data_IF_687671238317
#
_entry.id   IF_687671238317
#
_cell.length_a   1.000
_cell.length_b   1.000
_cell.length_c   1.000
_cell.angle_alpha   90.00
_cell.angle_beta   90.00
_cell.angle_gamma   90.00
#
_symmetry.space_group_name_H-M   'P 1'
#
loop_
_entity.id
_entity.type
_entity.pdbx_description
1 polymer ?
#
# COMPACT_ATOMS: atom_id res chain seq x y z
N UNK A 1 0.51 15.58 9.13
CA UNK A 1 1.96 16.23 9.23
C UNK A 1 2.11 14.32 8.81
N UNK A 2 1.68 13.59 8.32
CA UNK A 2 1.92 12.18 7.70
C UNK A 2 3.65 11.82 7.75
N UNK A 3 3.63 11.46 8.76
CA UNK A 3 5.52 10.99 9.41
C UNK A 3 6.09 10.08 7.84
N UNK A 4 7.13 10.53 7.48
CA UNK A 4 7.91 9.76 6.38
C UNK A 4 7.80 8.47 6.30
N UNK A 5 6.67 8.21 5.01
CA UNK A 5 6.32 7.07 4.97
C UNK A 5 7.27 6.01 5.11
N UNK A 6 9.11 5.94 4.79
CA UNK A 6 9.46 4.87 5.10
C UNK A 6 9.84 4.36 6.65
N UNK A 7 9.47 5.17 7.41
CA UNK A 7 9.23 4.85 9.16
C UNK A 7 7.72 4.37 9.22
N UNK A 8 7.00 4.07 8.35
CA UNK A 8 5.16 3.78 8.55
C UNK A 8 5.98 1.85 9.20
N UNK A 9 5.72 1.64 10.53
CA UNK A 9 4.88 0.28 10.74
C UNK A 9 3.46 -0.37 10.21
N UNK A 10 3.87 -1.54 9.98
CA UNK A 10 2.83 -2.32 9.71
C UNK A 10 1.38 -1.95 9.47
N UNK A 11 0.88 -1.34 11.30
CA UNK A 11 -0.13 -0.89 11.66
C UNK A 11 -0.82 0.31 10.78
N UNK A 12 0.29 1.55 10.65
CA UNK A 12 0.23 2.41 9.57
C UNK A 12 0.07 2.48 8.31
N UNK A 13 0.86 1.31 7.54
CA UNK A 13 0.25 1.42 6.70
C UNK A 13 -1.09 0.38 5.80
N UNK A 14 -1.19 -0.23 7.29
CA UNK A 14 -2.88 -1.00 7.62
C UNK A 14 -3.89 0.30 7.17
N UNK A 15 -3.63 0.81 8.27
CA UNK A 15 -4.43 2.62 8.44
C UNK A 15 -4.58 3.27 7.28
N UNK A 16 -3.31 2.99 6.35
CA UNK A 16 -3.25 4.11 5.23
C UNK A 16 -3.88 3.28 4.07
N UNK A 17 -4.03 2.35 3.90
CA UNK A 17 -4.84 1.33 3.10
C UNK A 17 -6.37 1.23 3.50
N UNK A 18 -6.42 1.34 4.31
CA UNK A 18 -7.95 1.57 4.46
C UNK A 18 -8.25 2.69 4.59
N UNK A 19 -8.02 4.11 3.99
CA UNK A 19 -7.70 4.87 4.26
C UNK A 19 -8.25 5.66 2.26
N UNK A 20 -7.56 4.60 1.52
CA UNK A 20 -8.20 4.51 0.08
C UNK A 20 -9.41 4.37 -0.44
N UNK A 21 -10.23 5.57 -0.37
CA UNK A 21 -11.69 5.45 -0.98
C UNK A 21 -11.68 4.96 -1.84
N UNK A 22 -10.84 5.26 -3.28
CA UNK A 22 -10.62 4.72 -4.47
C UNK A 22 -11.11 3.40 -4.64
N UNK A 23 -10.70 2.33 -3.53
CA UNK A 23 -10.47 1.27 -3.49
C UNK A 23 -11.12 0.62 -2.46
N UNK A 24 -12.46 -0.13 -3.38
CA UNK A 24 -13.59 -0.47 -2.50
C UNK A 24 -13.71 -1.96 -1.66
N UNK A 25 -12.29 -2.72 -1.87
CA UNK A 25 -11.77 -3.50 -0.78
C UNK A 25 -11.18 -3.31 0.34
N UNK A 26 -11.06 -3.98 0.88
CA UNK A 26 -10.03 -3.82 2.73
C UNK A 26 -9.08 -4.90 2.31
N UNK A 27 -7.75 -4.40 1.88
CA UNK A 27 -6.53 -5.19 1.50
C UNK A 27 -5.72 -5.03 2.81
N UNK A 28 -5.83 -4.50 4.29
CA UNK A 28 -5.23 -3.95 5.04
C UNK A 28 -4.67 -6.04 5.71
N UNK A 29 -5.41 -6.56 5.59
CA UNK A 29 -5.53 -7.74 6.29
C UNK A 29 -4.52 -8.49 5.78
N UNK A 30 -4.23 -8.34 4.57
CA UNK A 30 -3.54 -9.28 3.35
C UNK A 30 -1.89 -8.52 3.69
N UNK A 31 -2.34 -6.72 3.68
CA UNK A 31 -0.87 -6.25 3.82
C UNK A 31 0.03 -6.87 5.09
N UNK A 32 -1.06 -6.60 6.24
CA UNK A 32 -0.64 -7.16 7.67
C UNK A 32 0.21 -8.54 7.86
N UNK A 33 -0.47 -9.65 6.96
CA UNK A 33 -0.11 -10.81 7.11
C UNK A 33 1.38 -10.67 6.61
N UNK A 34 1.83 -9.97 4.73
CA UNK A 34 2.86 -10.12 3.95
C UNK A 34 3.45 -9.48 4.92
N UNK A 35 3.21 -8.57 6.06
CA UNK A 35 4.63 -7.64 7.12
C UNK A 35 5.27 -6.55 6.63
N UNK A 36 4.09 -6.32 5.61
CA UNK A 36 4.40 -4.64 4.47
C UNK A 36 4.35 -3.27 5.74
N UNK A 37 5.57 -3.09 5.73
CA UNK A 37 5.86 -1.89 6.27
C UNK A 37 5.96 -0.78 5.09
N UNK A 38 6.25 0.71 5.81
CA UNK A 38 6.31 1.80 4.70
C UNK A 38 7.75 1.45 3.54
N UNK A 39 8.84 1.21 4.42
CA UNK A 39 10.41 0.40 3.50
C UNK A 39 9.74 -0.15 2.34
N UNK A 40 9.09 -1.39 2.40
CA UNK A 40 8.46 -2.34 1.26
C UNK A 40 7.41 -1.87 0.88
N UNK A 41 6.71 -1.29 1.05
CA UNK A 41 5.57 -0.21 0.55
C UNK A 41 5.94 0.54 -0.88
N UNK A 42 7.10 1.15 -0.42
CA UNK A 42 7.62 2.21 -1.30
C UNK A 42 8.80 1.63 -2.05
N UNK A 43 9.57 0.70 -1.94
CA UNK A 43 10.75 0.13 -2.63
C UNK A 43 10.57 -1.52 -3.16
N UNK A 44 9.34 -2.28 -2.53
CA UNK A 44 9.63 -3.58 -3.34
C UNK A 44 7.94 -3.73 -3.86
N UNK A 45 6.64 -2.85 -3.48
CA UNK A 45 5.47 -3.04 -4.11
C UNK A 45 5.54 -2.63 -5.51
N UNK A 46 4.81 -3.71 -6.75
CA UNK A 46 4.94 -3.27 -7.83
C UNK A 46 3.45 -4.30 -8.41
N UNK A 47 3.25 -3.86 -9.80
CA UNK A 47 2.41 -4.74 -10.29
C UNK A 47 2.10 -6.07 -9.97
N UNK A 48 3.29 -7.22 -9.69
CA UNK A 48 3.23 -8.25 -9.66
C UNK A 48 3.48 -8.91 -8.53
N UNK A 49 3.86 -8.36 -7.41
CA UNK A 49 4.05 -8.31 -6.04
C UNK A 49 2.30 -7.99 -5.56
N UNK A 50 1.98 -7.07 -5.68
CA UNK A 50 0.42 -6.98 -5.40
C UNK A 50 -0.94 -7.73 -5.99
N UNK A 51 -0.20 -8.35 -6.81
CA UNK A 51 -1.23 -10.09 -7.63
C UNK A 51 -1.10 -10.47 -6.95
N UNK A 52 0.19 -10.66 -6.28
CA UNK A 52 0.99 -11.60 -5.66
C UNK A 52 -0.15 -11.83 -3.97
N UNK A 53 0.19 -10.44 -3.23
CA UNK A 53 -0.80 -10.73 -2.24
C UNK A 53 -2.29 -10.58 -2.09
N UNK A 54 -2.94 -11.05 -3.77
CA UNK A 54 -4.43 -10.95 -3.33
C UNK A 54 -4.91 -9.52 -4.00
N UNK A 55 -4.40 -8.91 -4.44
CA UNK A 55 -4.38 -7.43 -4.72
C UNK A 55 -4.75 -8.33 -6.51
N UNK A 56 -6.18 -9.09 -6.78
CA UNK A 56 -6.48 -9.99 -8.22
C UNK A 56 -6.85 -8.58 -9.53
N UNK A 57 -7.91 -7.95 -9.01
CA UNK A 57 -8.07 -6.34 -9.53
C UNK A 57 -6.93 -5.46 -10.68
N UNK A 58 -6.53 -5.76 -11.49
CA UNK A 58 -5.84 -5.00 -12.73
C UNK A 58 -6.54 -3.10 -12.32
N UNK A 59 -7.82 -2.91 -12.27
CA UNK A 59 -8.38 -1.51 -11.49
C UNK A 59 -7.34 -1.39 -9.92
N UNK A 60 -7.55 -2.40 -9.22
CA UNK A 60 -6.87 -1.81 -7.82
C UNK A 60 -5.67 -1.95 -7.61
N UNK A 61 -4.88 -2.46 -8.54
CA UNK A 61 -3.31 -2.40 -8.30
C UNK A 61 -2.71 -1.27 -9.13
N UNK A 62 -3.43 -0.83 -10.16
CA UNK A 62 -3.34 0.78 -10.97
C UNK A 62 -3.56 1.49 -9.77
N UNK A 63 -4.57 1.79 -9.23
CA UNK A 63 -4.82 2.59 -8.13
C UNK A 63 -3.75 2.54 -6.84
N UNK A 64 -3.41 1.23 -6.70
CA UNK A 64 -2.38 1.28 -5.12
C UNK A 64 -1.09 1.81 -5.60
N UNK A 65 -0.51 1.25 -6.61
CA UNK A 65 0.94 1.88 -7.94
C UNK A 65 0.25 3.73 -7.87
N UNK A 66 -0.61 3.82 -8.15
CA UNK A 66 -0.81 5.79 -8.30
C UNK A 66 -0.54 6.27 -7.06
N UNK A 67 -1.49 5.66 -5.78
CA UNK A 67 -1.56 6.17 -4.36
C UNK A 67 0.23 6.08 -3.73
N UNK A 68 1.37 4.69 -3.91
CA UNK A 68 2.64 4.56 -3.66
C UNK A 68 3.36 5.85 -4.19
N UNK A 69 3.04 6.00 -5.86
CA UNK A 69 4.06 7.25 -6.34
C UNK A 69 3.57 8.54 -5.46
N UNK A 70 2.03 9.01 -5.21
CA UNK A 70 1.81 9.94 -4.54
C UNK A 70 2.55 10.28 -3.07
N UNK A 71 2.85 9.10 -2.68
CA UNK A 71 3.42 9.17 -0.86
C UNK A 71 4.77 9.21 -1.02
N UNK A 72 5.57 9.04 -2.97
CA UNK A 72 6.99 9.26 -3.19
C UNK A 72 7.26 10.78 -2.72
N UNK A 73 6.21 11.19 -3.72
CA UNK A 73 6.15 12.74 -4.12
C UNK A 73 6.28 13.85 -2.42
N UNK A 74 5.40 13.20 -2.04
CA UNK A 74 5.18 14.08 -0.67
C UNK A 74 5.76 12.85 1.01
N UNK A 75 6.59 13.19 1.07
CA UNK A 75 7.67 12.50 2.02
C UNK A 75 7.51 12.99 3.46
#
# INVERSE_FOLDING_TARGET
>A
LLKDCSQWGTDSVCRWVKSLKDINKDYSEDFLKHGINGHVLLTCLDDVILQEFGVSTILHRRLFLKAIAELKDNP
#
